data_IF_955949685446
#
_entry.id   IF_955949685446
#
_cell.length_a   1.000
_cell.length_b   1.000
_cell.length_c   1.000
_cell.angle_alpha   90.00
_cell.angle_beta   90.00
_cell.angle_gamma   90.00
#
_symmetry.space_group_name_H-M   'P 1'
#
loop_
_entity.id
_entity.type
_entity.pdbx_description
1 polymer ?
#
# COMPACT_ATOMS: atom_id res chain seq x y z
N UNK A 1 -25.51 -55.38 -32.57
CA UNK A 1 -24.23 -54.45 -32.36
C UNK A 1 -24.27 -53.13 -32.42
N UNK A 2 -25.59 -52.50 -33.10
CA UNK A 2 -25.58 -50.70 -33.38
C UNK A 2 -26.29 -50.45 -31.56
N UNK A 3 -27.36 -50.81 -31.33
CA UNK A 3 -27.68 -50.30 -29.96
C UNK A 3 -26.95 -50.85 -29.27
N UNK A 4 -25.89 -51.44 -28.52
CA UNK A 4 -25.11 -51.13 -28.07
C UNK A 4 -24.06 -49.85 -27.40
N UNK A 5 -23.47 -49.86 -28.94
CA UNK A 5 -22.40 -48.95 -29.13
C UNK A 5 -23.33 -47.51 -29.24
N UNK A 6 -24.45 -47.22 -29.73
CA UNK A 6 -25.03 -46.01 -29.32
C UNK A 6 -25.34 -45.79 -27.76
N UNK A 7 -25.61 -46.66 -27.03
CA UNK A 7 -25.97 -46.56 -25.80
C UNK A 7 -24.01 -46.07 -24.99
N UNK A 8 -23.40 -46.84 -25.07
CA UNK A 8 -22.06 -46.58 -24.73
C UNK A 8 -21.46 -44.62 -25.26
N UNK A 9 -21.90 -44.48 -26.59
CA UNK A 9 -21.62 -43.32 -26.91
C UNK A 9 -22.46 -42.10 -26.05
N UNK A 10 -23.63 -42.93 -25.72
CA UNK A 10 -24.70 -42.19 -25.34
C UNK A 10 -23.90 -41.63 -23.36
N UNK A 11 -23.72 -42.78 -22.77
CA UNK A 11 -23.05 -42.46 -21.41
C UNK A 11 -21.51 -41.59 -21.22
N UNK A 12 -20.82 -42.10 -22.53
CA UNK A 12 -19.33 -40.64 -22.35
C UNK A 12 -20.18 -39.68 -22.58
N UNK A 13 -20.66 -39.28 -23.38
CA UNK A 13 -21.36 -37.87 -23.90
C UNK A 13 -22.13 -37.11 -22.61
N UNK A 14 -22.84 -37.93 -21.78
CA UNK A 14 -23.30 -37.70 -20.47
C UNK A 14 -22.22 -37.24 -19.45
N UNK A 15 -21.29 -38.72 -19.55
CA UNK A 15 -20.10 -38.15 -18.21
C UNK A 15 -19.56 -37.10 -18.73
N UNK A 16 -18.84 -36.60 -20.12
CA UNK A 16 -18.64 -35.65 -20.54
C UNK A 16 -19.38 -34.30 -20.37
N UNK A 17 -20.54 -34.10 -20.20
CA UNK A 17 -21.43 -32.66 -19.75
C UNK A 17 -21.93 -33.04 -18.93
N UNK A 18 -21.61 -33.93 -17.62
CA UNK A 18 -21.81 -34.07 -16.34
C UNK A 18 -20.14 -33.28 -15.89
N UNK A 19 -19.12 -33.27 -16.26
CA UNK A 19 -17.78 -32.89 -15.86
C UNK A 19 -17.42 -31.30 -16.14
N UNK A 20 -18.74 -30.50 -16.49
CA UNK A 20 -18.40 -28.89 -16.36
C UNK A 20 -18.64 -28.77 -14.48
N UNK A 21 -18.68 -29.29 -13.97
CA UNK A 21 -18.70 -29.10 -12.10
C UNK A 21 -17.79 -27.75 -12.48
N UNK A 22 -18.85 -26.49 -12.47
CA UNK A 22 -18.32 -25.11 -11.60
C UNK A 22 -17.42 -25.62 -10.49
N UNK A 23 -15.97 -25.19 -10.19
CA UNK A 23 -15.63 -25.58 -9.37
C UNK A 23 -15.83 -24.23 -8.25
N UNK A 24 -16.25 -25.10 -6.98
CA UNK A 24 -16.82 -23.76 -6.23
C UNK A 24 -15.87 -22.60 -5.98
N UNK A 25 -16.38 -21.65 -5.88
CA UNK A 25 -15.23 -20.36 -5.61
C UNK A 25 -14.69 -20.75 -4.40
N UNK A 26 -13.58 -20.94 -4.22
CA UNK A 26 -12.75 -20.60 -2.77
C UNK A 26 -12.98 -19.11 -2.11
N UNK A 27 -13.06 -19.66 -0.61
CA UNK A 27 -12.83 -18.42 0.47
C UNK A 27 -12.24 -18.65 1.19
N UNK A 28 -11.46 -16.75 1.17
CA UNK A 28 -10.08 -16.89 2.06
C UNK A 28 -10.90 -15.84 3.53
N UNK A 29 -9.95 -15.84 4.48
CA UNK A 29 -10.87 -15.22 5.58
C UNK A 29 -10.02 -13.93 4.84
N UNK A 30 -10.79 -12.33 5.05
CA UNK A 30 -10.57 -11.10 4.21
C UNK A 30 -9.50 -10.71 5.08
N UNK A 31 -9.75 -10.33 6.56
CA UNK A 31 -8.55 -10.29 7.28
C UNK A 31 -7.21 -10.01 7.25
N UNK A 32 -6.97 -11.09 6.52
CA UNK A 32 -5.40 -11.68 6.26
C UNK A 32 -4.60 -11.13 4.87
N UNK A 33 -5.29 -10.47 4.24
CA UNK A 33 -4.77 -10.07 3.10
C UNK A 33 -4.72 -8.63 2.84
N UNK A 34 -4.28 -7.68 1.82
CA UNK A 34 -3.88 -6.76 1.84
C UNK A 34 -4.69 -6.34 0.13
N UNK A 35 -5.74 -5.28 0.79
CA UNK A 35 -6.53 -5.24 -1.03
C UNK A 35 -5.91 -3.45 -1.32
N UNK A 36 -5.36 -3.69 -2.66
CA UNK A 36 -5.34 -2.97 -3.48
C UNK A 36 -6.41 -2.32 -4.45
N UNK A 37 -7.17 -1.46 -4.49
CA UNK A 37 -8.19 -1.20 -5.32
C UNK A 37 -9.43 -2.38 -5.09
N UNK A 38 -9.92 -2.84 -4.13
CA UNK A 38 -10.87 -3.49 -3.27
C UNK A 38 -10.61 -4.89 -3.89
N UNK A 39 -9.57 -5.85 -4.33
CA UNK A 39 -8.96 -6.36 -4.47
C UNK A 39 -7.67 -7.23 -3.69
N UNK A 40 -7.19 -7.97 -3.55
CA UNK A 40 -5.81 -8.91 -3.42
C UNK A 40 -5.28 -10.49 -4.31
N UNK A 41 -4.26 -10.26 -4.17
CA UNK A 41 -3.30 -11.64 -4.58
C UNK A 41 -3.04 -12.40 -3.22
N UNK A 42 -3.54 -13.67 -3.45
CA UNK A 42 -2.99 -14.94 -2.62
C UNK A 42 -2.45 -15.60 -3.06
N UNK A 43 -1.38 -15.96 -2.52
CA UNK A 43 -0.33 -17.20 -3.48
C UNK A 43 -0.70 -18.58 -2.74
N UNK A 44 -1.09 -19.45 -3.82
CA UNK A 44 -1.57 -20.92 -2.67
C UNK A 44 -0.13 -21.55 -3.25
N UNK A 45 0.36 -21.75 -1.83
CA UNK A 45 1.70 -22.65 -1.95
C UNK A 45 1.58 -24.30 -1.65
N UNK A 46 2.21 -24.82 -2.56
CA UNK A 46 1.85 -26.33 -2.38
C UNK A 46 3.83 -26.67 -1.50
N UNK A 47 3.46 -27.18 -0.99
CA UNK A 47 4.82 -27.55 0.45
C UNK A 47 4.98 -28.99 -0.26
N UNK A 48 6.23 -29.06 -1.10
CA UNK A 48 6.69 -30.26 -1.29
C UNK A 48 7.52 -30.73 -0.07
N UNK A 49 7.32 -31.68 0.82
CA UNK A 49 8.26 -32.24 1.96
C UNK A 49 8.68 -31.51 2.70
N UNK A 50 8.49 -30.68 3.51
CA UNK A 50 9.34 -30.02 4.72
C UNK A 50 10.51 -28.76 4.33
N UNK A 51 10.61 -28.85 3.19
CA UNK A 51 11.93 -28.59 2.56
C UNK A 51 11.69 -27.33 1.99
N UNK A 52 10.78 -27.36 0.66
CA UNK A 52 10.70 -26.18 -0.41
C UNK A 52 8.64 -26.16 -0.68
N UNK A 53 8.71 -24.26 -0.38
CA UNK A 53 7.40 -24.13 -0.80
C UNK A 53 7.42 -23.20 -2.12
N UNK A 54 6.65 -23.88 -2.95
CA UNK A 54 6.26 -23.58 -4.07
C UNK A 54 5.01 -22.50 -4.48
N UNK A 55 4.94 -21.42 -5.31
CA UNK A 55 3.68 -20.67 -5.29
C UNK A 55 3.12 -21.46 -6.47
N UNK A 56 2.31 -22.35 -6.41
CA UNK A 56 1.83 -23.02 -7.34
C UNK A 56 0.46 -22.31 -8.48
N UNK A 57 0.00 -21.15 -7.84
CA UNK A 57 -1.09 -20.40 -8.23
C UNK A 57 -1.38 -19.08 -7.68
N UNK A 58 -1.12 -18.08 -8.19
CA UNK A 58 -1.95 -16.90 -7.62
C UNK A 58 -3.35 -16.77 -7.90
N UNK A 59 -3.88 -16.34 -6.76
CA UNK A 59 -5.61 -16.00 -6.63
C UNK A 59 -6.04 -14.66 -6.72
N UNK A 60 -6.84 -14.20 -7.61
CA UNK A 60 -7.62 -12.86 -7.40
C UNK A 60 -8.93 -13.04 -6.16
N UNK A 61 -8.59 -12.70 -5.27
CA UNK A 61 -10.24 -12.27 -4.34
C UNK A 61 -10.56 -11.06 -4.18
N UNK A 62 -11.85 -10.97 -3.80
CA UNK A 62 -12.56 -9.67 -3.85
C UNK A 62 -12.47 -9.50 -2.07
N UNK A 63 -12.93 -8.31 -1.40
CA UNK A 63 -13.32 -7.98 -0.21
C UNK A 63 -13.73 -9.19 0.53
N UNK A 64 -14.78 -9.67 0.28
CA UNK A 64 -15.43 -10.61 1.05
C UNK A 64 -14.95 -11.96 0.73
N UNK A 65 -13.99 -11.77 0.50
CA UNK A 65 -12.52 -13.13 0.33
C UNK A 65 -13.17 -14.52 -0.42
N UNK A 66 -13.79 -13.81 -1.80
CA UNK A 66 -14.26 -14.96 -2.17
C UNK A 66 -13.34 -14.94 -3.50
N UNK A 67 -12.66 -16.00 -4.11
CA UNK A 67 -12.15 -16.19 -5.45
C UNK A 67 -13.16 -15.36 -6.08
N UNK A 68 -11.99 -14.41 -6.97
CA UNK A 68 -12.76 -14.13 -8.53
C UNK A 68 -12.05 -14.76 -9.98
N UNK A 69 -10.78 -15.16 -9.68
CA UNK A 69 -9.95 -15.77 -10.76
C UNK A 69 -8.81 -16.16 -9.92
N UNK A 70 -8.47 -17.26 -10.81
CA UNK A 70 -6.79 -17.58 -10.33
C UNK A 70 -6.32 -17.95 -11.23
N UNK A 71 -4.71 -17.55 -11.43
CA UNK A 71 -3.73 -17.34 -12.21
C UNK A 71 -2.67 -18.40 -12.11
N UNK A 72 -2.60 -20.02 -12.86
CA UNK A 72 -1.68 -21.17 -12.37
C UNK A 72 -0.44 -20.35 -13.07
N UNK A 73 1.09 -21.06 -12.13
CA UNK A 73 2.29 -20.85 -12.36
C UNK A 73 2.99 -19.55 -12.19
N UNK A 74 1.96 -19.14 -11.35
CA UNK A 74 2.62 -17.38 -11.77
C UNK A 74 3.49 -17.41 -9.98
N UNK A 75 4.50 -16.78 -10.00
CA UNK A 75 5.17 -16.48 -8.39
C UNK A 75 4.46 -15.33 -8.07
N UNK A 76 4.36 -14.83 -6.56
CA UNK A 76 3.94 -13.95 -6.35
C UNK A 76 4.58 -12.34 -7.10
N UNK A 77 6.51 -12.67 -7.37
CA UNK A 77 7.12 -11.75 -8.22
C UNK A 77 6.32 -11.78 -9.18
N UNK A 78 5.94 -11.93 -9.82
CA UNK A 78 5.30 -11.95 -11.01
C UNK A 78 3.86 -11.29 -11.02
N UNK A 79 3.23 -10.30 -10.15
CA UNK A 79 2.19 -10.24 -10.09
C UNK A 79 2.73 -8.63 -9.60
N UNK A 80 1.90 -7.61 -10.08
CA UNK A 80 1.86 -6.03 -9.42
C UNK A 80 0.71 -6.10 -8.58
N UNK A 81 0.42 -5.33 -7.56
CA UNK A 81 -0.87 -4.86 -7.18
C UNK A 81 -1.90 -4.08 -8.07
N UNK A 82 -3.18 -4.03 -7.90
CA UNK A 82 -4.48 -3.39 -8.32
C UNK A 82 -4.16 -1.92 -8.38
N UNK A 83 -3.81 -1.01 -9.32
CA UNK A 83 -4.18 0.06 -9.78
C UNK A 83 -4.79 0.70 -10.48
N UNK A 84 -6.19 1.69 -10.72
CA UNK A 84 -6.63 1.77 -11.22
C UNK A 84 -7.21 1.32 -12.42
N UNK A 85 -7.84 0.47 -11.59
CA UNK A 85 -8.81 -1.17 -12.28
C UNK A 85 -7.52 -1.84 -12.93
N UNK A 86 -6.26 -2.19 -12.76
CA UNK A 86 -5.49 -2.96 -13.53
C UNK A 86 -4.57 -3.62 -12.84
N UNK A 87 -3.79 -4.54 -13.09
CA UNK A 87 -2.61 -5.31 -12.88
C UNK A 87 -1.41 -5.73 -13.55
N UNK A 88 -0.60 -5.35 -13.52
CA UNK A 88 0.92 -6.38 -14.82
C UNK A 88 1.07 -7.84 -13.99
N UNK A 89 1.24 -8.90 -15.12
CA UNK A 89 1.31 -10.11 -15.03
C UNK A 89 2.59 -10.92 -15.85
N UNK A 90 3.19 -11.02 -15.03
CA UNK A 90 4.92 -11.61 -15.75
C UNK A 90 5.71 -10.82 -16.45
N UNK A 91 5.20 -9.27 -16.21
CA UNK A 91 5.70 -8.02 -17.21
C UNK A 91 5.44 -7.88 -18.49
N UNK A 92 4.50 -8.49 -18.57
CA UNK A 92 4.08 -8.98 -19.79
C UNK A 92 2.46 -8.60 -20.26
N UNK A 93 1.22 -8.61 -19.35
CA UNK A 93 0.10 -8.97 -19.42
C UNK A 93 -0.33 -7.92 -18.17
N UNK A 94 -1.32 -6.53 -19.20
CA UNK A 94 -2.10 -5.69 -18.53
C UNK A 94 -3.73 -6.62 -18.73
N UNK A 95 -3.92 -7.04 -17.47
CA UNK A 95 -4.83 -7.44 -16.75
C UNK A 95 -5.94 -6.45 -15.76
N UNK A 96 -7.25 -6.73 -16.10
CA UNK A 96 -8.39 -5.98 -15.07
C UNK A 96 -8.82 -6.96 -13.96
N UNK A 97 -9.38 -6.35 -12.87
CA UNK A 97 -10.02 -6.82 -11.77
C UNK A 97 -10.86 -8.61 -11.92
N UNK A 98 -11.12 -8.44 -13.37
CA UNK A 98 -12.31 -9.86 -13.65
C UNK A 98 -11.23 -10.88 -14.35
N UNK A 99 -9.93 -10.73 -14.10
CA UNK A 99 -9.04 -11.59 -15.04
C UNK A 99 -8.52 -11.53 -16.32
N UNK A 100 -9.60 -10.57 -17.03
CA UNK A 100 -9.54 -10.31 -18.56
C UNK A 100 -8.41 -9.60 -19.08
N UNK A 101 -7.30 -10.40 -19.81
CA UNK A 101 -6.51 -9.68 -20.58
C UNK A 101 -6.73 -8.05 -21.31
N UNK A 102 -6.36 -7.43 -20.85
CA UNK A 102 -6.44 -6.09 -21.15
C UNK A 102 -5.45 -6.00 -22.62
N UNK A 103 -4.19 -6.33 -21.97
CA UNK A 103 -3.35 -5.28 -23.17
C UNK A 103 -2.01 -6.89 -22.98
N UNK A 104 -1.25 -7.03 -24.22
CA UNK A 104 -0.14 -7.61 -24.39
C UNK A 104 0.70 -6.64 -24.62
N UNK A 105 1.93 -6.58 -23.53
CA UNK A 105 2.69 -5.57 -23.58
C UNK A 105 3.50 -5.48 -24.38
N UNK A 106 4.40 -7.11 -25.23
CA UNK A 106 5.33 -7.81 -25.68
C UNK A 106 5.01 -7.68 -27.00
N UNK A 107 3.67 -8.00 -27.45
CA UNK A 107 3.39 -8.28 -28.70
C UNK A 107 2.43 -7.02 -29.29
N UNK A 108 2.01 -5.74 -28.50
CA UNK A 108 1.82 -4.50 -28.84
C UNK A 108 2.71 -3.78 -29.43
N UNK A 109 3.81 -3.39 -27.68
CA UNK A 109 4.35 -2.23 -28.16
C UNK A 109 6.12 -2.78 -27.83
N UNK A 110 6.55 -4.13 -28.14
CA UNK A 110 7.53 -4.56 -28.29
C UNK A 110 8.47 -4.00 -26.78
N UNK A 111 7.70 -4.46 -25.67
CA UNK A 111 8.17 -4.24 -24.58
C UNK A 111 7.89 -4.64 -23.06
N UNK A 112 8.67 -4.94 -21.88
CA UNK A 112 8.32 -5.77 -21.00
C UNK A 112 8.32 -4.71 -19.89
N UNK A 113 7.34 -4.99 -18.60
CA UNK A 113 7.35 -4.23 -17.88
C UNK A 113 7.79 -4.60 -16.27
N UNK A 114 9.05 -3.58 -15.93
CA UNK A 114 9.91 -3.85 -14.82
C UNK A 114 8.86 -4.35 -13.40
N UNK A 115 9.13 -5.19 -12.84
CA UNK A 115 8.60 -5.71 -11.89
C UNK A 115 9.05 -5.53 -11.04
N UNK A 116 8.19 -4.26 -9.51
CA UNK A 116 9.19 -4.10 -8.27
C UNK A 116 8.91 -5.01 -7.56
N UNK A 117 9.70 -5.07 -6.51
CA UNK A 117 9.37 -6.26 -5.53
C UNK A 117 7.95 -5.68 -4.75
N UNK A 118 7.49 -6.71 -3.51
CA UNK A 118 6.19 -6.63 -2.99
C UNK A 118 4.99 -6.11 -3.79
N UNK A 119 4.74 -6.57 -5.11
CA UNK A 119 4.02 -6.27 -5.71
C UNK A 119 3.56 -4.60 -6.22
N UNK A 120 4.85 -3.75 -5.65
CA UNK A 120 4.75 -2.13 -5.88
C UNK A 120 4.02 -1.85 -7.39
N UNK A 121 3.02 -1.19 -7.61
CA UNK A 121 2.61 -0.61 -8.38
C UNK A 121 1.37 0.47 -8.39
N UNK A 122 1.98 1.70 -9.03
CA UNK A 122 0.98 2.85 -8.69
C UNK A 122 0.61 3.53 -9.60
N UNK A 123 0.41 2.45 -10.88
CA UNK A 123 -0.25 2.70 -12.19
C UNK A 123 0.69 4.00 -13.31
N UNK A 124 2.02 3.66 -13.20
CA UNK A 124 2.93 4.14 -13.41
C UNK A 124 3.77 2.70 -14.43
N UNK A 125 3.42 2.60 -15.93
CA UNK A 125 4.37 1.50 -16.54
C UNK A 125 5.75 1.54 -16.68
N UNK A 126 7.02 0.99 -15.69
CA UNK A 126 8.14 1.25 -16.20
C UNK A 126 8.50 0.48 -17.11
N UNK A 127 8.59 0.18 -18.48
CA UNK A 127 8.81 -0.74 -19.91
C UNK A 127 10.33 -0.85 -20.22
N UNK A 128 10.75 -1.41 -20.46
CA UNK A 128 11.95 -2.11 -20.63
C UNK A 128 11.67 -2.26 -22.33
N UNK A 129 12.79 -1.44 -23.73
CA UNK A 129 12.81 -1.74 -24.16
C UNK A 129 14.01 -1.72 -24.83
N UNK A 130 14.16 -2.61 -26.29
CA UNK A 130 15.84 -1.99 -27.06
C UNK A 130 15.21 -1.06 -27.64
N UNK A 131 16.58 0.11 -27.54
CA UNK A 131 16.63 1.53 -28.86
C UNK A 131 17.89 1.13 -29.18
N UNK A 132 18.24 0.95 -30.85
CA UNK A 132 19.34 1.04 -31.33
C UNK A 132 20.47 -0.32 -30.77
N UNK A 133 19.56 -1.38 -30.26
CA UNK A 133 20.36 -2.69 -29.08
C UNK A 133 20.76 -2.54 -27.92
N UNK A 134 20.22 -0.92 -27.47
CA UNK A 134 20.58 -0.59 -26.13
C UNK A 134 19.16 -0.73 -25.10
N UNK A 135 19.21 -1.91 -24.19
CA UNK A 135 18.33 -1.91 -23.29
C UNK A 135 17.94 -0.29 -22.52
N UNK A 136 17.03 0.16 -22.49
CA UNK A 136 16.37 1.82 -22.05
C UNK A 136 15.20 1.79 -21.19
N UNK A 137 15.06 2.13 -20.43
CA UNK A 137 13.35 2.44 -19.60
C UNK A 137 12.80 3.51 -20.12
N UNK A 138 11.75 3.22 -20.29
CA UNK A 138 10.67 4.70 -20.24
C UNK A 138 9.38 4.32 -19.48
N UNK A 139 8.35 5.67 -19.59
CA UNK A 139 7.23 5.21 -18.43
C UNK A 139 5.56 5.25 -19.90
N UNK A 140 5.20 4.22 -19.45
CA UNK A 140 3.37 4.46 -20.37
C UNK A 140 2.57 4.76 -18.62
N UNK A 141 1.76 5.14 -19.58
CA UNK A 141 0.63 5.25 -18.48
C UNK A 141 -0.28 4.07 -18.72
N UNK A 142 -1.87 4.38 -18.37
CA UNK A 142 -2.52 2.92 -18.06
C UNK A 142 -2.74 2.59 -19.31
N UNK A 143 -3.19 3.82 -20.41
CA UNK A 143 -3.57 4.05 -21.64
C UNK A 143 -2.96 3.35 -22.86
N UNK A 144 -1.37 3.08 -22.42
CA UNK A 144 -0.40 2.89 -23.29
C UNK A 144 0.62 3.95 -23.76
N UNK A 145 0.17 4.86 -23.31
CA UNK A 145 1.08 6.01 -24.27
C UNK A 145 1.93 6.30 -23.21
N UNK A 146 3.70 6.68 -23.94
CA UNK A 146 4.75 7.08 -23.66
C UNK A 146 4.98 8.70 -23.02
N UNK A 147 4.50 8.50 -21.87
CA UNK A 147 4.83 9.73 -20.81
C UNK A 147 6.20 10.20 -20.74
N UNK A 148 6.93 9.05 -20.51
CA UNK A 148 8.77 9.49 -20.58
C UNK A 148 8.81 8.42 -21.76
N UNK A 149 9.49 9.25 -22.95
CA UNK A 149 10.60 7.84 -24.22
C UNK A 149 11.50 7.20 -23.36
N UNK A 150 11.75 6.23 -24.21
CA UNK A 150 12.86 5.22 -22.98
C UNK A 150 14.21 5.74 -23.85
N UNK A 151 14.91 5.65 -22.10
CA UNK A 151 16.19 6.21 -22.04
C UNK A 151 16.64 5.60 -21.34
N UNK A 152 18.48 5.74 -21.15
CA UNK A 152 19.38 4.81 -20.28
C UNK A 152 19.40 5.61 -19.05
N UNK A 153 18.49 6.62 -18.47
CA UNK A 153 18.49 7.46 -17.07
C UNK A 153 17.47 7.02 -16.66
N UNK A 154 16.52 6.32 -16.77
CA UNK A 154 15.57 5.63 -16.03
C UNK A 154 15.51 4.25 -16.07
N UNK A 155 17.26 3.22 -15.95
CA UNK A 155 17.73 2.22 -16.24
C UNK A 155 17.64 2.45 -14.41
N UNK A 156 18.07 0.99 -14.20
CA UNK A 156 17.94 0.31 -12.22
C UNK A 156 17.14 1.44 -11.53
N UNK A 157 15.55 1.55 -11.86
CA UNK A 157 14.93 2.42 -10.56
C UNK A 157 14.86 1.06 -9.45
N UNK A 158 14.54 1.94 -7.88
CA UNK A 158 13.79 1.32 -7.36
C UNK A 158 12.39 2.04 -6.66
N UNK A 159 11.14 1.43 -6.59
CA UNK A 159 10.18 1.82 -5.78
C UNK A 159 10.61 2.39 -4.32
N UNK A 160 9.90 3.66 -4.09
CA UNK A 160 9.81 4.36 -2.60
C UNK A 160 8.99 4.44 -2.38
N UNK A 161 7.79 4.80 -2.87
CA UNK A 161 6.21 5.03 -2.45
C UNK A 161 6.12 6.51 -3.42
N UNK A 162 4.33 6.45 -3.23
CA UNK A 162 4.18 7.72 -3.69
C UNK A 162 4.43 8.58 -4.70
N UNK A 163 4.48 7.79 -5.87
CA UNK A 163 5.18 8.11 -6.90
C UNK A 163 6.28 8.96 -7.12
N UNK A 164 7.34 8.43 -5.72
CA UNK A 164 8.97 8.29 -6.39
C UNK A 164 9.32 7.12 -6.38
N UNK A 165 10.86 7.26 -6.54
CA UNK A 165 11.79 6.02 -7.57
C UNK A 165 13.26 6.70 -6.53
N UNK A 166 14.18 5.87 -6.63
CA UNK A 166 15.45 5.99 -6.60
C UNK A 166 16.17 5.39 -7.98
N UNK A 167 16.75 6.04 -8.20
CA UNK A 167 18.36 5.42 -9.75
C UNK A 167 19.40 5.97 -8.59
N UNK A 168 20.28 4.71 -8.75
CA UNK A 168 21.61 4.69 -8.13
C UNK A 168 22.36 5.52 -9.04
N UNK A 169 22.08 5.80 -9.94
CA UNK A 169 23.49 6.89 -10.80
C UNK A 169 22.89 8.71 -10.82
N UNK A 170 21.50 8.60 -10.72
CA UNK A 170 20.83 9.92 -10.78
C UNK A 170 20.36 10.53 -9.62
N UNK A 171 20.02 9.64 -8.75
CA UNK A 171 19.07 10.28 -7.40
C UNK A 171 17.87 10.05 -7.73
N UNK A 172 17.37 10.33 -6.60
CA UNK A 172 15.47 10.27 -6.62
C UNK A 172 14.81 10.58 -7.69
N UNK A 173 13.84 10.73 -8.21
CA UNK A 173 12.94 10.57 -9.35
C UNK A 173 11.58 10.60 -9.13
N UNK A 174 11.15 11.64 -9.41
CA UNK A 174 9.75 11.39 -9.23
C UNK A 174 9.09 11.43 -10.80
N UNK A 175 8.06 10.86 -10.96
CA UNK A 175 7.40 10.14 -12.19
C UNK A 175 6.26 11.02 -12.52
N UNK A 176 5.63 11.94 -11.65
CA UNK A 176 4.62 12.76 -11.70
C UNK A 176 5.14 14.15 -12.41
N UNK A 177 6.05 14.65 -12.23
CA UNK A 177 6.69 15.73 -12.49
C UNK A 177 7.77 15.22 -13.80
N UNK A 178 7.94 14.45 -13.43
CA UNK A 178 9.22 13.55 -14.76
C UNK A 178 10.39 14.58 -14.87
N UNK A 179 10.67 14.10 -13.64
CA UNK A 179 12.05 15.20 -12.87
C UNK A 179 13.12 14.30 -12.30
N UNK A 180 14.31 14.38 -12.13
CA UNK A 180 14.86 14.06 -10.67
C UNK A 180 15.53 15.30 -10.00
N UNK A 181 15.38 14.82 -8.50
CA UNK A 181 15.28 15.72 -7.18
C UNK A 181 16.05 15.31 -6.33
N UNK A 182 16.75 16.70 -5.82
CA UNK A 182 17.60 16.31 -4.33
C UNK A 182 17.27 15.31 -3.42
N UNK A 183 17.74 14.72 -2.12
CA UNK A 183 17.10 14.20 -1.09
C UNK A 183 15.96 15.20 -0.13
N UNK A 184 16.12 17.05 0.05
CA UNK A 184 15.55 17.19 0.72
C UNK A 184 14.08 17.67 -0.25
N UNK A 185 13.77 18.00 -1.58
CA UNK A 185 12.57 17.50 -2.52
C UNK A 185 11.90 16.55 -2.29
N UNK A 186 13.04 15.30 -2.02
CA UNK A 186 12.13 14.04 -1.93
C UNK A 186 11.80 13.87 -0.63
N UNK A 187 12.05 14.17 0.44
CA UNK A 187 11.47 14.44 1.38
C UNK A 187 9.79 15.08 1.87
N UNK A 188 10.46 16.42 1.17
CA UNK A 188 9.18 17.14 0.94
C UNK A 188 7.71 16.91 0.34
N UNK A 189 8.37 16.09 -1.06
CA UNK A 189 7.35 15.15 -1.69
C UNK A 189 6.48 14.15 -1.74
N UNK A 190 7.32 13.57 -0.90
CA UNK A 190 7.21 12.04 0.26
C UNK A 190 6.17 12.55 1.50
N UNK A 191 6.18 13.81 2.01
CA UNK A 191 5.81 14.01 3.28
C UNK A 191 3.86 14.71 2.59
N UNK A 192 3.99 15.89 1.54
CA UNK A 192 3.43 16.27 1.35
C UNK A 192 2.32 15.50 0.77
N UNK A 193 2.61 13.95 -0.21
CA UNK A 193 2.03 13.43 -0.80
C UNK A 193 1.37 12.09 0.22
N UNK A 194 2.12 11.87 1.86
CA UNK A 194 1.60 11.07 2.70
C UNK A 194 0.38 11.50 3.64
N UNK A 195 -0.09 12.88 3.29
CA UNK A 195 -0.99 13.30 3.74
C UNK A 195 -2.22 12.69 4.12
N UNK A 196 -2.88 12.28 5.39
CA UNK A 196 -4.22 11.14 5.82
C UNK A 196 -5.41 12.23 4.98
N UNK A 197 -6.45 11.57 4.84
CA UNK A 197 -7.91 12.18 4.63
C UNK A 197 -8.14 13.45 5.31
N UNK A 198 -7.77 13.28 6.64
CA UNK A 198 -7.80 14.49 7.57
C UNK A 198 -7.40 15.86 7.35
N UNK A 199 -6.14 15.78 6.49
CA UNK A 199 -5.40 17.06 5.81
C UNK A 199 -4.34 16.73 6.67
N UNK A 200 -4.31 16.62 8.40
CA UNK A 200 -3.71 16.44 9.12
C UNK A 200 -2.49 15.54 9.26
N UNK A 201 -0.83 15.63 9.25
CA UNK A 201 -0.25 15.13 10.07
C UNK A 201 0.31 15.09 11.00
N UNK A 202 0.90 14.48 11.62
CA UNK A 202 1.55 14.48 13.32
C UNK A 202 3.03 14.34 12.51
N UNK A 203 3.81 15.05 13.34
CA UNK A 203 5.54 15.48 13.22
C UNK A 203 5.90 15.58 14.69
N UNK A 204 6.80 14.25 14.33
CA UNK A 204 7.76 14.39 15.83
C UNK A 204 9.28 14.40 15.76
N UNK A 205 9.11 15.42 16.65
CA UNK A 205 10.87 15.98 16.48
C UNK A 205 11.80 14.66 16.97
N UNK A 206 13.07 14.61 16.09
CA UNK A 206 14.07 13.70 16.62
C UNK A 206 15.15 14.60 17.23
N UNK A 207 14.98 14.44 18.33
CA UNK A 207 16.35 15.23 19.68
C UNK A 207 17.52 15.05 19.04
N UNK A 208 17.97 14.30 18.29
CA UNK A 208 19.86 13.95 18.01
C UNK A 208 19.64 15.02 16.50
N UNK A 209 19.28 16.10 15.98
CA UNK A 209 20.12 17.02 15.26
C UNK A 209 20.83 18.10 16.13
N UNK A 210 21.56 18.06 16.55
CA UNK A 210 22.95 18.53 17.35
C UNK A 210 23.46 19.26 16.69
N UNK A 211 23.05 20.44 15.60
CA UNK A 211 24.36 21.21 14.91
C UNK A 211 23.53 22.47 13.79
N UNK A 212 22.51 23.15 13.43
CA UNK A 212 22.19 24.15 12.96
C UNK A 212 21.06 24.69 12.91
N UNK A 213 20.64 25.32 12.32
CA UNK A 213 19.13 26.16 11.98
C UNK A 213 17.61 25.83 11.80
N UNK A 214 17.83 23.86 11.72
CA UNK A 214 17.09 23.49 11.33
C UNK A 214 16.82 22.17 12.37
N UNK A 215 15.86 21.57 12.86
CA UNK A 215 15.25 19.96 12.94
C UNK A 215 14.53 19.39 12.14
N UNK A 216 14.58 17.60 12.66
CA UNK A 216 14.47 16.35 12.32
C UNK A 216 12.92 16.40 12.43
N UNK A 217 11.82 16.08 12.10
CA UNK A 217 10.87 15.23 12.08
C UNK A 217 10.43 14.35 11.51
N UNK A 218 9.90 12.99 12.17
CA UNK A 218 9.68 12.19 11.69
C UNK A 218 7.96 11.94 11.66
N UNK A 219 7.46 11.05 10.77
CA UNK A 219 5.95 11.06 10.39
C UNK A 219 6.03 9.57 9.83
N UNK A 220 4.55 9.11 10.25
CA UNK A 220 3.63 7.89 9.87
C UNK A 220 2.53 7.62 9.39
N UNK A 221 2.45 7.55 8.24
CA UNK A 221 1.14 7.55 7.50
C UNK A 221 0.88 6.75 6.62
N UNK A 222 -0.44 6.21 6.44
CA UNK A 222 -0.92 5.12 5.69
C UNK A 222 0.17 3.95 5.49
N UNK A 223 1.14 3.61 6.36
CA UNK A 223 2.24 3.02 6.48
C UNK A 223 3.28 3.47 5.45
N UNK A 224 3.41 4.17 5.25
CA UNK A 224 4.74 5.59 4.98
C UNK A 224 5.40 5.53 6.01
N UNK A 225 6.68 5.74 6.81
CA UNK A 225 7.35 6.27 7.10
C UNK A 225 8.28 7.29 6.96
N UNK A 226 8.46 8.25 7.03
CA UNK A 226 9.88 9.40 6.81
C UNK A 226 10.06 10.23 7.48
N UNK A 227 10.93 11.22 6.90
CA UNK A 227 11.56 11.99 7.61
C UNK A 227 11.72 13.36 7.16
N UNK A 228 11.65 14.20 7.44
CA UNK A 228 11.57 15.86 7.21
C UNK A 228 12.82 16.58 7.74
N UNK A 229 13.15 17.86 7.44
CA UNK A 229 13.69 18.88 8.14
C UNK A 229 13.29 20.02 8.07
N UNK A 230 12.43 20.70 9.05
CA UNK A 230 12.11 21.90 9.44
C UNK A 230 12.71 22.99 9.84
N UNK A 231 12.20 24.31 9.70
CA UNK A 231 12.90 25.03 10.33
C UNK A 231 13.00 25.20 12.20
N UNK A 232 13.78 25.42 12.86
CA UNK A 232 13.85 25.71 14.01
C UNK A 232 12.90 25.92 15.03
N UNK A 233 11.70 27.09 14.46
CA UNK A 233 10.79 27.55 14.75
C UNK A 233 9.54 26.14 14.99
N UNK A 234 10.04 25.23 14.32
CA UNK A 234 9.02 23.92 14.04
C UNK A 234 8.92 23.38 15.26
N UNK A 235 7.96 23.01 16.02
CA UNK A 235 7.73 21.91 17.08
C UNK A 235 6.94 20.59 16.81
N UNK A 236 6.80 19.43 17.85
CA UNK A 236 6.08 18.43 18.09
C UNK A 236 4.81 18.31 17.60
N UNK A 237 4.06 17.99 16.59
CA UNK A 237 2.62 18.40 16.63
C UNK A 237 2.14 18.28 15.23
N UNK A 238 0.44 18.44 15.21
CA UNK A 238 0.07 18.33 13.82
C UNK A 238 -0.11 19.51 12.82
N UNK A 239 0.41 19.06 11.39
CA UNK A 239 0.20 20.18 10.28
C UNK A 239 -0.48 20.24 9.48
N UNK A 240 -0.97 21.20 8.80
CA UNK A 240 -1.60 21.28 7.60
C UNK A 240 -1.00 20.71 5.82
N UNK A 241 -1.98 20.48 5.16
CA UNK A 241 -0.83 20.16 3.81
C UNK A 241 0.48 21.38 3.79
N UNK A 242 -0.26 22.56 3.82
CA UNK A 242 1.17 23.88 3.74
C UNK A 242 1.85 23.71 5.20
N UNK A 243 1.92 22.70 5.43
CA UNK A 243 3.08 22.86 6.32
C UNK A 243 2.86 23.97 7.91
N UNK A 244 1.58 24.28 7.84
CA UNK A 244 1.56 25.20 8.84
C UNK A 244 0.99 24.35 9.96
N UNK A 245 1.48 24.61 11.42
CA UNK A 245 1.09 24.15 12.83
C UNK A 245 -0.21 24.38 12.83
N UNK A 246 -1.30 23.30 13.02
CA UNK A 246 -2.68 23.34 13.63
C UNK A 246 -2.95 23.17 15.31
N UNK A 247 -2.07 21.85 15.16
CA UNK A 247 -1.86 21.91 17.34
C UNK A 247 -0.74 21.24 17.62
N UNK A 248 -0.14 22.04 18.58
CA UNK A 248 1.06 21.96 19.33
C UNK A 248 0.86 21.35 19.94
N UNK A 249 1.93 20.36 20.42
CA UNK A 249 1.89 18.86 21.67
C UNK A 249 3.33 19.03 22.11
N UNK A 250 4.10 20.02 21.57
CA UNK A 250 5.59 19.87 22.09
C UNK A 250 5.67 19.91 23.93
N UNK A 251 4.67 21.01 24.51
CA UNK A 251 4.55 20.16 26.04
C UNK A 251 4.20 19.08 26.34
N UNK A 252 3.94 17.83 25.27
CA UNK A 252 4.69 16.42 26.12
C UNK A 252 5.54 15.60 25.75
N UNK A 253 6.12 14.92 26.69
CA UNK A 253 6.92 14.44 26.39
C UNK A 253 6.88 12.59 25.48
N UNK A 254 7.21 12.53 24.71
CA UNK A 254 7.22 11.46 24.20
C UNK A 254 5.70 11.00 23.30
N UNK A 255 5.27 12.52 23.07
CA UNK A 255 3.78 11.97 22.24
C UNK A 255 3.92 11.60 20.86
N UNK A 256 3.06 11.07 20.64
CA UNK A 256 2.84 10.30 19.16
C UNK A 256 1.19 9.82 18.78
N UNK A 257 0.46 10.44 17.37
CA UNK A 257 -0.54 9.46 17.24
C UNK A 257 -0.73 8.50 16.86
N UNK A 258 -1.92 8.26 18.07
CA UNK A 258 -2.17 6.64 17.55
C UNK A 258 -3.54 6.55 16.21
N UNK A 259 -4.10 7.33 16.20
CA UNK A 259 -4.97 7.40 14.54
C UNK A 259 -4.56 8.83 14.33
N UNK A 260 -5.20 8.78 12.92
CA UNK A 260 -4.97 9.92 12.62
C UNK A 260 -6.65 10.82 13.05
N UNK A 261 -6.89 12.08 12.93
CA UNK A 261 -8.23 12.66 12.89
C UNK A 261 -9.21 12.17 12.29
N UNK A 262 -10.49 11.67 13.10
CA UNK A 262 -11.90 11.31 12.46
C UNK A 262 -13.03 12.29 13.57
N UNK A 263 -13.32 13.14 12.55
CA UNK A 263 -14.48 14.05 13.21
C UNK A 263 -13.93 14.54 14.42
N UNK A 264 -12.79 15.17 14.07
CA UNK A 264 -12.01 16.49 14.77
C UNK A 264 -11.45 15.88 15.95
N UNK A 265 -11.10 14.86 15.98
CA UNK A 265 -10.59 13.88 16.98
C UNK A 265 -9.99 13.18 16.70
N UNK A 266 -8.44 13.09 17.55
CA UNK A 266 -7.22 12.20 17.05
C UNK A 266 -6.99 11.63 18.58
N UNK A 267 -6.79 10.26 18.70
CA UNK A 267 -6.26 9.58 19.71
C UNK A 267 -4.70 9.50 19.83
N UNK A 268 -3.92 9.98 21.12
CA UNK A 268 -2.72 10.56 21.41
C UNK A 268 -2.64 9.11 22.46
N UNK A 269 -1.16 9.21 22.52
CA UNK A 269 -0.48 8.74 23.62
C UNK A 269 1.25 9.43 23.81
N UNK A 270 0.82 9.70 25.02
CA UNK A 270 1.59 10.53 25.75
C UNK A 270 2.46 10.62 27.03
N UNK A 271 3.39 11.11 27.72
CA UNK A 271 3.99 11.10 29.06
C UNK A 271 4.02 11.96 29.93
N UNK A 272 3.73 12.11 31.05
CA UNK A 272 3.60 13.84 31.96
C UNK A 272 5.57 13.59 32.11
N UNK A 273 5.83 14.75 32.85
CA UNK A 273 7.25 15.16 33.08
C UNK A 273 7.79 13.22 34.66
N UNK A 274 6.76 13.28 34.74
CA UNK A 274 6.58 12.41 36.03
C UNK A 274 6.88 11.06 35.30
N UNK A 275 7.10 10.63 34.06
CA UNK A 275 7.05 9.13 32.69
C UNK A 275 5.99 8.63 32.82
N UNK A 276 4.57 9.35 33.66
CA UNK A 276 3.42 8.17 33.57
C UNK A 276 2.71 8.48 31.81
N UNK A 277 2.13 7.49 31.24
CA UNK A 277 2.02 7.11 30.10
C UNK A 277 0.54 7.67 30.48
N UNK A 278 0.05 8.28 29.37
CA UNK A 278 -1.58 8.30 29.47
C UNK A 278 -2.08 8.00 28.25
N UNK A 279 -3.08 7.68 27.66
CA UNK A 279 -4.24 7.86 25.82
C UNK A 279 -4.93 8.57 26.36
N UNK A 280 -5.05 9.79 25.15
CA UNK A 280 -6.24 10.51 25.50
C UNK A 280 -6.75 10.79 24.21
N UNK A 281 -7.77 11.56 24.14
CA UNK A 281 -8.62 11.71 22.90
C UNK A 281 -8.49 13.24 22.61
N UNK A 282 -8.04 13.49 22.13
CA UNK A 282 -7.92 15.20 21.81
C UNK A 282 -8.71 15.50 20.16
N UNK A 283 -9.08 17.08 20.80
CA UNK A 283 -10.12 17.84 19.34
C UNK A 283 -9.12 19.00 18.61
N UNK A 284 -9.31 19.35 17.72
CA UNK A 284 -8.46 20.52 17.06
C UNK A 284 -8.02 21.57 18.41
N UNK A 285 -9.08 22.15 18.77
CA UNK A 285 -8.47 23.10 19.89
C UNK A 285 -7.62 22.56 21.21
N UNK A 286 -7.24 21.38 21.25
CA UNK A 286 -6.17 20.78 21.67
C UNK A 286 -6.83 20.63 23.88
N UNK A 287 -8.25 20.05 23.57
CA UNK A 287 -8.95 19.87 24.69
C UNK A 287 -8.77 18.23 24.78
N UNK A 288 -8.56 17.86 25.74
CA UNK A 288 -8.95 16.43 25.68
C UNK A 288 -10.73 16.08 26.12
N UNK A 289 -11.05 15.61 24.99
CA UNK A 289 -12.02 14.44 25.42
C UNK A 289 -12.26 13.93 26.41
N UNK A 290 -11.09 12.93 26.60
CA UNK A 290 -10.97 11.81 27.37
C UNK A 290 -9.21 12.18 27.86
N UNK A 291 -8.82 11.48 28.97
CA UNK A 291 -7.36 11.44 29.63
C UNK A 291 -7.88 9.93 29.97
N UNK A 292 -6.99 9.10 29.69
CA UNK A 292 -6.88 7.82 30.82
C UNK A 292 -5.24 6.97 31.10
N UNK A 293 -5.56 6.61 32.53
CA UNK A 293 -4.10 5.96 32.45
C UNK A 293 -4.37 4.25 32.60
N UNK A 294 -4.37 3.81 31.49
CA UNK A 294 -4.42 2.21 31.70
C UNK A 294 -3.97 1.87 30.22
N UNK A 295 -3.24 0.36 29.90
CA UNK A 295 -2.86 -0.23 28.87
C UNK A 295 -4.19 -0.38 27.63
N UNK A 296 -3.70 1.14 26.59
CA UNK A 296 -4.00 0.73 25.35
C UNK A 296 -4.01 -0.48 25.02
N UNK A 297 -4.81 -0.87 23.78
CA UNK A 297 -4.70 -2.33 23.33
C UNK A 297 -5.14 -2.16 21.91
N UNK A 298 -6.34 -1.57 21.20
CA UNK A 298 -6.69 -1.34 20.05
C UNK A 298 -7.76 -0.05 20.24
N UNK A 299 -8.01 0.24 18.54
CA UNK A 299 -9.16 1.38 18.86
C UNK A 299 -10.06 0.24 17.11
N UNK A 300 -11.23 0.97 16.85
CA UNK A 300 -12.00 1.07 16.03
C UNK A 300 -13.03 2.29 15.65
N UNK A 301 -13.80 2.10 14.37
CA UNK A 301 -14.74 2.97 13.53
C UNK A 301 -15.85 3.57 15.10
N UNK A 302 -15.85 2.55 15.62
CA UNK A 302 -16.63 2.63 17.32
C UNK A 302 -16.06 2.91 18.69
N UNK A 303 -15.09 2.03 18.90
CA UNK A 303 -14.42 1.73 20.77
C UNK A 303 -13.35 1.95 20.55
N UNK A 304 -12.48 2.70 21.20
CA UNK A 304 -11.13 2.40 21.56
C UNK A 304 -10.85 1.55 22.79
N UNK A 305 -10.10 0.55 22.62
CA UNK A 305 -10.48 -0.64 23.79
C UNK A 305 -9.21 -0.60 24.73
N UNK A 306 -8.84 -0.77 26.05
CA UNK A 306 -8.18 -0.63 26.99
C UNK A 306 -8.52 -1.98 27.80
N UNK A 307 -7.51 -2.19 28.54
CA UNK A 307 -7.41 -3.69 28.89
C UNK A 307 -9.11 -4.28 29.95
N UNK A 308 -9.12 -3.00 30.76
CA UNK A 308 -9.83 -3.07 31.98
C UNK A 308 -11.45 -2.43 31.62
N UNK A 309 -11.67 -1.97 30.35
CA UNK A 309 -12.76 -1.00 29.66
C UNK A 309 -12.66 -0.49 28.36
N UNK A 310 -13.53 0.25 27.57
CA UNK A 310 -13.35 0.46 26.34
C UNK A 310 -14.39 2.03 26.58
N UNK A 311 -13.85 2.93 25.71
CA UNK A 311 -14.34 4.67 25.47
C UNK A 311 -15.11 3.90 24.35
N UNK A 312 -15.67 5.14 23.59
CA UNK A 312 -16.50 5.72 22.61
C UNK A 312 -15.68 6.81 21.88
N UNK A 313 -16.09 7.23 21.20
CA UNK A 313 -14.97 8.75 20.38
C UNK A 313 -16.03 10.01 21.01
N UNK A 314 -17.05 9.55 21.78
CA UNK A 314 -17.50 10.98 22.38
C UNK A 314 -16.56 10.74 24.28
N UNK A 315 -16.11 9.97 24.39
CA UNK A 315 -15.34 9.84 25.42
C UNK A 315 -16.12 9.21 26.97
N UNK A 316 -17.16 8.87 26.46
CA UNK A 316 -18.28 7.90 27.44
C UNK A 316 -17.29 6.51 27.63
N UNK A 317 -17.15 6.24 28.80
CA UNK A 317 -16.35 4.83 29.40
C UNK A 317 -17.73 3.66 29.79
N UNK A 318 -17.34 2.56 29.42
CA UNK A 318 -17.87 1.44 29.40
C UNK A 318 -17.01 0.06 29.80
N UNK A 319 -17.67 -0.16 31.12
CA UNK A 319 -16.78 -1.55 31.26
C UNK A 319 -16.85 -3.01 30.46
N UNK A 320 -16.04 -3.86 30.36
CA UNK A 320 -16.30 -4.98 29.73
C UNK A 320 -16.74 -5.65 30.89
#
# INVERSE_FOLDING_TARGET
MKKNMLIALLIIVFVMLTSCGKKEARVFDPKDYRYHDGVAWVPIEKTYFFIFTETEEMVCIGEDGVEMFSIPDIMKSQVSAFCNGVAIVKGRYMIDKTGTVLHDLYDELNVEAVMFPNNYFDGFIFAVTKVNGVKMTGVLSSDLEWIVEPTSRLNDLEAKHNYLYFNRANGYYDVLENEFIDNDEYELRLLLRSFPESGLIFLSDEESFSGGSSRRFAYSSKGVKGKITLDNSCETGFYNQKLEMVLDLSCYPSVRALSYFHDDKCLIEFKTEQGVTYTGLINLEGEFVFIYEGKYVSFNSKKIHFKDCYFDWEGNCFKE
#
